data_IF_759885380682
#
_entry.id   IF_759885380682
#
_cell.length_a   1.000
_cell.length_b   1.000
_cell.length_c   1.000
_cell.angle_alpha   90.00
_cell.angle_beta   90.00
_cell.angle_gamma   90.00
#
_symmetry.space_group_name_H-M   'P 1'
#
loop_
_entity.id
_entity.type
_entity.pdbx_description
1 polymer ?
#
# COMPACT_ATOMS: atom_id res chain seq x y z
N UNK A 1 -11.78 0.77 -14.65
CA UNK A 1 -11.46 0.92 -13.18
C UNK A 1 -10.56 1.70 -13.18
N UNK A 2 -10.65 2.86 -12.73
CA UNK A 2 -9.33 4.07 -12.90
C UNK A 2 -8.43 3.89 -11.75
N UNK A 3 -7.23 3.86 -12.34
CA UNK A 3 -6.01 3.44 -11.41
C UNK A 3 -6.03 4.48 -10.47
N UNK A 4 -6.30 4.29 -9.28
CA UNK A 4 -6.23 4.77 -8.12
C UNK A 4 -4.56 5.30 -7.47
N UNK A 5 -4.31 5.84 -8.02
CA UNK A 5 -2.15 6.34 -7.24
C UNK A 5 -2.39 6.35 -5.60
N UNK A 6 -1.77 5.35 -5.20
CA UNK A 6 -2.08 5.78 -3.59
C UNK A 6 -1.35 6.82 -3.50
N UNK A 7 -2.00 7.56 -2.20
CA UNK A 7 -1.36 8.89 -1.51
C UNK A 7 -0.56 8.83 -0.26
N UNK A 8 0.29 9.66 0.06
CA UNK A 8 0.20 10.50 1.68
C UNK A 8 -1.51 10.22 2.33
N UNK A 9 -1.13 9.78 3.41
CA UNK A 9 -2.06 9.90 4.16
C UNK A 9 -3.46 8.94 4.14
N UNK A 10 -4.01 8.18 2.82
CA UNK A 10 -4.79 7.13 2.01
C UNK A 10 -4.49 6.22 3.56
N UNK A 11 -5.43 5.42 3.75
CA UNK A 11 -5.76 3.99 4.43
C UNK A 11 -5.33 3.14 3.46
N UNK A 12 -4.88 1.96 4.06
CA UNK A 12 -4.67 0.92 3.48
C UNK A 12 -4.67 -0.50 4.20
N UNK A 13 -5.27 -1.62 4.06
CA UNK A 13 -5.00 -2.90 4.20
C UNK A 13 -3.93 -4.04 3.46
N UNK A 14 -3.08 -5.19 3.88
CA UNK A 14 -2.51 -5.48 3.06
C UNK A 14 -2.88 -6.74 2.49
N UNK A 15 -2.88 -7.52 1.09
CA UNK A 15 -3.83 -8.35 1.06
C UNK A 15 -2.55 -9.25 0.13
N UNK A 16 -2.89 -10.99 0.06
CA UNK A 16 -2.39 -11.75 -0.72
C UNK A 16 -0.93 -11.43 -0.83
N UNK A 17 -0.29 -11.74 0.28
CA UNK A 17 1.20 -12.05 0.86
C UNK A 17 0.94 -12.13 2.26
N UNK A 18 2.18 -13.15 2.53
CA UNK A 18 2.54 -13.57 3.61
C UNK A 18 2.29 -12.58 4.70
N UNK A 19 2.95 -10.89 4.83
CA UNK A 19 2.51 -10.01 5.66
C UNK A 19 1.46 -9.67 5.69
N UNK A 20 0.18 -10.56 5.20
CA UNK A 20 -1.03 -10.24 5.21
C UNK A 20 -1.68 -11.64 6.29
N UNK A 21 -1.12 -12.38 6.09
CA UNK A 21 -1.49 -13.30 7.57
C UNK A 21 -1.24 -12.29 8.26
N UNK A 22 0.29 -12.76 8.81
CA UNK A 22 0.69 -11.90 9.99
C UNK A 22 0.10 -10.60 10.66
N UNK A 23 -0.61 -9.77 9.45
CA UNK A 23 -0.65 -8.18 10.35
C UNK A 23 -2.39 -8.51 9.62
N UNK A 24 -3.04 -9.52 9.57
CA UNK A 24 -4.57 -9.73 8.93
C UNK A 24 -5.48 -8.76 9.37
N UNK A 25 -5.97 -7.83 7.97
CA UNK A 25 -6.65 -7.18 9.06
C UNK A 25 -6.61 -5.58 9.48
N UNK A 26 -5.28 -5.22 9.94
CA UNK A 26 -4.47 -4.26 9.96
C UNK A 26 -4.83 -3.21 9.27
N UNK A 27 -5.16 -1.60 9.25
CA UNK A 27 -5.51 -0.70 9.00
C UNK A 27 -3.88 -0.31 8.84
N UNK A 28 -3.16 0.44 7.52
CA UNK A 28 -2.13 1.48 7.50
C UNK A 28 -2.23 2.54 7.23
N UNK A 29 -1.40 3.63 7.48
CA UNK A 29 -1.68 5.17 7.13
C UNK A 29 -0.69 5.07 6.02
N UNK A 30 -0.75 5.27 4.50
CA UNK A 30 0.22 5.80 3.84
C UNK A 30 1.18 6.83 3.81
N UNK A 31 2.44 6.82 4.73
CA UNK A 31 3.37 7.77 5.07
C UNK A 31 3.74 8.67 3.63
N UNK A 32 3.79 8.13 2.50
CA UNK A 32 4.12 8.85 0.82
C UNK A 32 3.58 9.19 0.15
N UNK A 33 3.45 9.34 -0.82
CA UNK A 33 2.70 8.91 -2.33
C UNK A 33 3.86 7.62 -2.66
N UNK A 34 2.70 7.01 -3.62
CA UNK A 34 3.62 5.94 -4.58
C UNK A 34 4.58 6.37 -5.42
N UNK A 35 5.74 5.59 -5.33
CA UNK A 35 6.68 5.90 -6.44
C UNK A 35 6.84 4.52 -6.92
N UNK A 36 7.39 4.73 -8.39
CA UNK A 36 7.85 3.76 -9.13
C UNK A 36 9.25 4.32 -9.29
N UNK A 37 9.82 2.53 -8.91
CA UNK A 37 11.71 2.08 -9.31
C UNK A 37 11.62 1.15 -9.97
N UNK A 38 12.88 1.26 -10.76
CA UNK A 38 13.51 0.04 -11.68
C UNK A 38 12.94 0.53 -13.14
N UNK A 39 13.29 -0.46 -13.89
CA UNK A 39 12.93 -0.13 -15.71
C UNK A 39 12.51 -1.75 -16.06
N UNK A 40 11.86 -1.31 -17.26
CA UNK A 40 11.19 -2.44 -18.08
C UNK A 40 10.18 -3.78 -17.16
N UNK A 41 10.40 -5.07 -17.42
CA UNK A 41 10.28 -6.17 -16.29
C UNK A 41 10.65 -6.21 -14.90
N UNK A 42 11.27 -4.94 -14.28
CA UNK A 42 11.63 -5.49 -13.24
C UNK A 42 10.93 -3.56 -12.40
N UNK A 43 10.20 -2.96 -12.75
CA UNK A 43 9.46 -1.75 -12.96
C UNK A 43 8.55 -2.00 -11.67
N UNK A 44 8.86 -1.80 -10.72
CA UNK A 44 7.69 -1.97 -9.66
C UNK A 44 7.33 -0.33 -8.84
N UNK A 45 5.68 -0.78 -8.40
CA UNK A 45 5.38 0.64 -7.54
C UNK A 45 5.23 -0.05 -5.92
N UNK A 46 6.13 1.37 -5.17
CA UNK A 46 6.06 1.10 -4.15
C UNK A 46 5.71 2.42 -3.27
N UNK A 47 5.48 2.12 -2.01
CA UNK A 47 5.12 2.94 -1.07
C UNK A 47 5.54 2.70 0.31
N UNK A 48 5.63 3.82 1.30
CA UNK A 48 5.90 3.48 2.35
C UNK A 48 4.64 3.79 3.71
N UNK A 49 4.61 2.28 4.79
CA UNK A 49 3.52 2.92 5.62
C UNK A 49 3.83 3.41 7.05
N UNK A 50 3.30 3.74 7.57
CA UNK A 50 3.45 4.38 9.31
C UNK A 50 4.22 3.19 10.40
N UNK A 51 4.91 2.82 10.48
CA UNK A 51 5.07 1.91 11.61
C UNK A 51 5.18 0.54 10.77
N UNK A 52 5.81 0.66 9.31
CA UNK A 52 6.34 -0.78 9.06
C UNK A 52 7.75 -0.53 8.19
N UNK A 53 8.45 -1.46 8.19
CA UNK A 53 9.76 -1.17 8.15
C UNK A 53 10.31 -1.29 7.02
N UNK A 54 10.39 -0.56 5.94
CA UNK A 54 10.96 -0.97 4.33
C UNK A 54 9.32 -0.60 3.67
N UNK A 55 9.97 0.30 2.22
CA UNK A 55 8.68 0.45 0.92
C UNK A 55 7.58 -1.31 1.02
N UNK A 56 6.76 -0.94 0.43
CA UNK A 56 5.89 -2.09 0.15
C UNK A 56 5.33 -2.05 -1.00
N UNK A 57 5.29 -3.31 -1.74
CA UNK A 57 4.81 -3.32 -3.14
C UNK A 57 2.93 -3.11 -3.10
N UNK A 58 3.10 -1.98 -3.85
CA UNK A 58 1.60 -0.98 -3.72
C UNK A 58 0.17 -2.15 -4.10
N UNK A 59 0.80 -3.05 -5.26
CA UNK A 59 -0.21 -4.19 -5.82
C UNK A 59 -0.79 -4.71 -4.81
N UNK A 60 0.04 -5.19 -3.59
CA UNK A 60 -0.62 -5.71 -2.29
C UNK A 60 -1.16 -4.78 -1.29
N UNK A 61 -2.07 -3.97 -1.60
CA UNK A 61 -2.24 -2.78 -0.84
C UNK A 61 -3.94 -2.85 -1.34
N UNK A 62 -4.94 -2.68 -0.46
CA UNK A 62 -6.03 -2.18 -0.75
C UNK A 62 -6.40 -1.32 -0.05
N UNK A 63 -6.82 -0.23 -1.06
CA UNK A 63 -7.58 0.97 -0.15
C UNK A 63 -8.83 0.93 0.51
N UNK A 64 -8.37 1.71 1.73
CA UNK A 64 -10.00 1.38 2.72
C UNK A 64 -10.58 2.57 2.88
N UNK A 65 -11.85 2.85 2.67
CA UNK A 65 -12.89 4.19 2.88
C UNK A 65 -13.51 4.03 4.00
N UNK A 66 -12.74 4.43 4.94
CA UNK A 66 -13.63 4.80 6.28
C UNK A 66 -15.06 5.43 5.98
N UNK A 67 -16.37 5.50 6.15
CA UNK A 67 -17.60 5.51 6.20
C UNK A 67 -17.13 6.47 8.03
N UNK A 68 -17.03 8.18 7.83
CA UNK A 68 -18.00 8.63 9.09
C UNK A 68 -19.27 8.30 9.21
N UNK A 69 -19.70 8.17 10.39
CA UNK A 69 -20.99 8.51 10.86
C UNK A 69 -21.38 9.56 10.68
#
# INVERSE_FOLDING_TARGET
MGKHTLKKGDKVVMHTCAEAEKYNGKIWTCSTDEYTVGEGRLKQRLIFLEGFSGAFAVQYLQLVRLETE
#
